data_IF_840538739431
#
_entry.id   IF_840538739431
#
_cell.length_a   1.000
_cell.length_b   1.000
_cell.length_c   1.000
_cell.angle_alpha   90.00
_cell.angle_beta   90.00
_cell.angle_gamma   90.00
#
_symmetry.space_group_name_H-M   'P 1'
#
loop_
_entity.id
_entity.type
_entity.pdbx_description
1 polymer ?
#
# COMPACT_ATOMS: atom_id res chain seq x y z
N UNK A 1 20.50 -25.96 -1.68
CA UNK A 1 21.18 -24.83 -1.65
C UNK A 1 20.85 -24.40 0.02
N UNK A 2 22.36 -24.34 0.90
CA UNK A 2 22.20 -24.25 2.12
C UNK A 2 22.23 -22.67 2.38
N UNK A 3 20.93 -22.02 2.85
CA UNK A 3 20.73 -20.60 3.40
C UNK A 3 21.97 -20.42 4.43
N UNK A 4 23.02 -19.18 3.88
CA UNK A 4 24.14 -18.75 4.74
C UNK A 4 23.31 -17.97 6.24
N UNK A 5 23.23 -18.08 7.14
CA UNK A 5 22.50 -17.56 8.31
C UNK A 5 22.99 -16.05 8.49
N UNK A 6 22.08 -15.16 8.31
CA UNK A 6 22.58 -13.23 8.03
C UNK A 6 23.25 -13.23 9.58
N UNK A 7 24.60 -13.22 9.82
CA UNK A 7 25.48 -12.55 10.77
C UNK A 7 25.31 -10.93 11.28
N UNK A 8 24.77 -10.54 10.73
CA UNK A 8 24.85 -8.75 10.82
C UNK A 8 23.80 -8.79 12.04
N UNK A 9 24.66 -7.39 12.52
CA UNK A 9 23.74 -7.08 13.62
C UNK A 9 22.62 -6.02 13.34
N UNK A 10 22.33 -5.98 11.77
CA UNK A 10 21.00 -4.88 11.76
C UNK A 10 19.75 -5.62 11.70
N UNK A 11 18.90 -5.40 12.98
CA UNK A 11 17.80 -5.32 13.30
C UNK A 11 16.61 -5.51 12.14
N UNK A 12 16.53 -4.76 11.06
CA UNK A 12 15.65 -5.01 10.20
C UNK A 12 15.80 -5.94 8.86
N UNK A 13 17.28 -6.31 8.88
CA UNK A 13 17.86 -7.61 7.50
C UNK A 13 17.46 -9.17 8.46
N UNK A 14 17.28 -8.78 9.75
CA UNK A 14 17.26 -9.80 10.55
C UNK A 14 15.46 -10.51 10.66
N UNK A 15 14.47 -9.07 10.96
CA UNK A 15 13.43 -9.50 10.85
C UNK A 15 13.18 -9.96 9.25
N UNK A 16 13.47 -9.19 8.52
CA UNK A 16 13.55 -9.86 6.49
C UNK A 16 13.81 -10.99 6.35
N UNK A 17 14.44 -11.61 7.45
CA UNK A 17 14.95 -13.21 7.15
C UNK A 17 13.81 -14.33 7.27
N UNK A 18 12.82 -13.45 8.12
CA UNK A 18 12.19 -14.55 8.67
C UNK A 18 10.81 -14.54 7.74
N UNK A 19 10.65 -15.52 6.99
CA UNK A 19 9.44 -15.68 6.11
C UNK A 19 8.09 -15.26 6.50
N UNK A 20 7.53 -15.78 8.01
CA UNK A 20 6.64 -15.87 8.46
C UNK A 20 6.29 -14.00 8.79
N UNK A 21 7.49 -13.29 8.84
CA UNK A 21 7.00 -12.10 9.17
C UNK A 21 7.04 -11.58 7.68
N UNK A 22 7.88 -12.00 6.71
CA UNK A 22 8.01 -11.20 5.36
C UNK A 22 6.29 -11.11 5.17
N UNK A 23 5.92 -12.43 4.83
CA UNK A 23 4.04 -13.14 4.70
C UNK A 23 3.25 -11.86 5.52
N UNK A 24 3.36 -11.70 6.98
CA UNK A 24 2.16 -10.95 7.14
C UNK A 24 2.68 -9.59 6.81
N UNK A 25 3.80 -8.81 6.42
CA UNK A 25 3.88 -7.38 6.10
C UNK A 25 3.54 -7.14 4.56
N UNK A 26 3.13 -8.47 3.71
CA UNK A 26 2.73 -8.15 2.35
C UNK A 26 1.06 -8.55 2.83
N UNK A 27 1.00 -9.32 3.31
CA UNK A 27 -0.54 -9.06 3.60
C UNK A 27 -1.22 -7.92 4.25
N UNK A 28 -0.30 -7.34 5.24
CA UNK A 28 -0.74 -6.07 6.16
C UNK A 28 -0.96 -4.76 4.13
N UNK A 29 0.52 -5.03 3.74
CA UNK A 29 0.64 -4.15 2.56
C UNK A 29 -0.50 -4.36 1.46
N UNK A 30 -1.08 -5.67 1.68
CA UNK A 30 -1.83 -5.48 0.50
C UNK A 30 -3.32 -5.34 1.02
N UNK A 31 -3.72 -5.26 2.01
CA UNK A 31 -4.51 -4.52 2.88
C UNK A 31 -4.47 -3.23 2.23
N UNK A 32 -3.40 -2.12 2.43
CA UNK A 32 -3.30 -0.90 3.02
C UNK A 32 -3.47 -0.57 1.33
N UNK A 33 -2.90 -1.01 0.38
CA UNK A 33 -2.93 -0.74 -0.87
C UNK A 33 -4.39 -0.54 -1.55
N UNK A 34 -5.00 -1.82 -1.80
CA UNK A 34 -6.29 -1.41 -1.24
C UNK A 34 -7.37 -0.56 -1.28
N UNK A 35 -6.73 -0.24 0.16
CA UNK A 35 -7.94 1.28 0.93
C UNK A 35 -6.91 2.54 0.09
N UNK A 36 -6.18 2.52 0.01
CA UNK A 36 -5.25 3.98 -0.64
C UNK A 36 -6.24 3.73 -2.32
N UNK A 37 -6.60 3.13 -3.12
CA UNK A 37 -6.96 2.32 -4.04
C UNK A 37 -8.24 3.09 -4.03
N UNK A 38 -8.98 2.44 -2.88
CA UNK A 38 -10.18 2.77 -2.80
C UNK A 38 -10.78 4.22 -2.25
N UNK A 39 -9.32 5.16 -1.49
CA UNK A 39 -9.30 6.04 -1.33
C UNK A 39 -9.33 7.19 -2.57
N UNK A 40 -8.61 6.96 -3.59
CA UNK A 40 -8.54 7.69 -4.83
C UNK A 40 -9.55 7.54 -6.06
N UNK A 41 -10.51 5.91 -5.65
CA UNK A 41 -11.48 6.17 -6.40
C UNK A 41 -12.71 6.95 -5.50
N UNK A 42 -12.82 7.14 -4.24
CA UNK A 42 -14.10 8.10 -3.67
C UNK A 42 -13.49 9.52 -4.15
N UNK A 43 -12.02 9.78 -3.90
CA UNK A 43 -11.53 11.30 -4.09
C UNK A 43 -11.99 11.87 -5.54
N UNK A 44 -11.69 10.88 -6.34
CA UNK A 44 -12.24 11.15 -7.72
C UNK A 44 -13.42 11.38 -8.02
N UNK A 45 -14.50 10.47 -7.53
CA UNK A 45 -15.86 10.64 -7.59
C UNK A 45 -16.22 11.84 -6.97
N UNK A 46 -16.78 11.82 -5.99
CA UNK A 46 -16.30 13.61 -5.34
C UNK A 46 -16.08 14.68 -6.07
N UNK A 47 -14.49 14.51 -6.50
CA UNK A 47 -14.22 15.78 -7.68
C UNK A 47 -14.66 16.08 -8.81
N UNK A 48 -15.13 14.49 -9.23
CA UNK A 48 -15.65 15.00 -10.70
C UNK A 48 -17.40 16.17 -9.99
N UNK A 49 -18.30 14.98 -9.28
CA UNK A 49 -19.10 15.93 -9.06
C UNK A 49 -19.18 17.41 -8.79
N UNK A 50 -18.07 17.23 -7.59
CA UNK A 50 -17.86 18.96 -7.60
C UNK A 50 -17.27 19.87 -8.90
N UNK A 51 -16.71 19.25 -9.57
CA UNK A 51 -16.36 19.68 -10.77
C UNK A 51 -17.83 19.78 -11.87
N UNK A 52 -18.47 18.95 -12.30
CA UNK A 52 -20.38 18.96 -12.72
C UNK A 52 -20.49 20.14 -12.10
N UNK A 53 -20.72 20.36 -11.05
CA UNK A 53 -21.35 21.18 -10.35
C UNK A 53 -21.10 22.69 -10.30
N UNK A 54 -19.40 23.24 -10.14
CA UNK A 54 -19.03 24.26 -9.87
C UNK A 54 -18.21 25.14 -11.13
N UNK A 55 -17.44 24.13 -12.19
CA UNK A 55 -16.89 24.45 -13.26
C UNK A 55 -17.62 24.71 -14.62
N UNK A 56 -19.17 24.28 -14.01
CA UNK A 56 -20.16 25.28 -15.50
C UNK A 56 -19.88 24.38 -16.48
N UNK A 57 -18.96 23.46 -16.90
CA UNK A 57 -18.82 23.23 -18.18
C UNK A 57 -19.94 22.53 -18.93
N UNK A 58 -21.27 22.66 -18.22
CA UNK A 58 -22.33 22.00 -19.14
C UNK A 58 -23.28 23.67 -19.34
N UNK A 59 -22.80 24.51 -19.34
CA UNK A 59 -23.46 26.18 -19.56
C UNK A 59 -22.70 26.76 -21.03
#
# INVERSE_FOLDING_TARGET
MKKRRYRGLDPFKRLLNNPKNIERLYKLYYFITLWVWFAVVLGAVIFILWAIRYLDIVK
#
